data_IF_641373841729
#
_entry.id   IF_641373841729
#
_cell.length_a   1.000
_cell.length_b   1.000
_cell.length_c   1.000
_cell.angle_alpha   90.00
_cell.angle_beta   90.00
_cell.angle_gamma   90.00
#
_symmetry.space_group_name_H-M   'P 1'
#
loop_
_entity.id
_entity.type
_entity.pdbx_description
1 polymer ?
#
# COMPACT_ATOMS: atom_id res chain seq x y z
N UNK A 1 -20.89 -50.18 65.77
CA UNK A 1 -19.42 -49.68 65.84
C UNK A 1 -19.70 -47.99 65.13
N UNK A 2 -19.85 -47.11 66.10
CA UNK A 2 -18.86 -46.25 67.23
C UNK A 2 -18.64 -44.96 66.89
N UNK A 3 -19.48 -43.84 67.82
CA UNK A 3 -18.88 -43.12 67.88
C UNK A 3 -17.75 -42.32 68.14
N UNK A 4 -17.26 -40.82 67.58
CA UNK A 4 -17.07 -39.98 68.47
C UNK A 4 -16.70 -38.81 67.17
N UNK A 5 -16.62 -37.56 67.96
CA UNK A 5 -15.45 -35.89 67.22
C UNK A 5 -14.48 -35.81 68.25
N UNK A 6 -13.68 -34.95 67.33
CA UNK A 6 -12.75 -34.37 68.43
C UNK A 6 -11.76 -33.60 67.21
N UNK A 7 -11.44 -32.09 67.70
CA UNK A 7 -10.53 -30.80 66.88
C UNK A 7 -10.75 -30.53 65.97
N UNK A 8 -11.31 -28.85 66.77
CA UNK A 8 -11.37 -27.82 65.75
C UNK A 8 -9.50 -27.15 65.65
N UNK A 9 -8.95 -27.41 64.68
CA UNK A 9 -7.51 -26.97 64.77
C UNK A 9 -7.73 -26.01 63.41
N UNK A 10 -7.73 -24.26 64.07
CA UNK A 10 -7.81 -23.53 62.74
C UNK A 10 -5.75 -22.97 63.12
N UNK A 11 -5.23 -23.72 61.84
CA UNK A 11 -3.76 -23.21 61.31
C UNK A 11 -4.16 -22.73 59.61
N UNK A 12 -4.18 -21.93 59.20
CA UNK A 12 -3.92 -21.22 58.00
C UNK A 12 -2.87 -21.75 56.76
N UNK A 13 -3.24 -20.96 55.80
CA UNK A 13 -1.89 -20.98 54.80
C UNK A 13 -1.02 -22.32 53.98
N UNK A 14 -1.05 -22.76 52.85
CA UNK A 14 -1.12 -21.58 51.64
C UNK A 14 -1.48 -23.09 50.53
N UNK A 15 -2.72 -23.09 50.12
CA UNK A 15 -2.61 -23.09 48.29
C UNK A 15 -1.88 -22.97 47.70
N UNK A 16 -0.96 -23.60 47.37
CA UNK A 16 -0.05 -23.11 45.84
C UNK A 16 -1.13 -23.20 44.85
N UNK A 17 -1.60 -22.19 44.32
CA UNK A 17 -2.68 -21.47 42.79
C UNK A 17 -1.29 -21.28 42.34
N UNK A 18 -0.77 -22.42 41.30
CA UNK A 18 -0.05 -22.44 39.79
C UNK A 18 -0.86 -21.11 39.04
N UNK A 19 -1.02 -19.77 39.48
CA UNK A 19 -1.24 -18.72 38.20
C UNK A 19 -0.47 -19.31 36.89
N UNK A 20 -1.37 -19.86 36.24
CA UNK A 20 -0.78 -20.06 34.70
C UNK A 20 -0.95 -18.70 33.95
N UNK A 21 -0.26 -17.93 33.89
CA UNK A 21 -0.02 -16.64 33.58
C UNK A 21 -0.16 -16.88 32.12
N UNK A 22 -1.27 -16.74 31.18
CA UNK A 22 -1.28 -16.53 30.12
C UNK A 22 -0.31 -15.13 29.71
N UNK A 23 0.71 -15.07 29.13
CA UNK A 23 1.41 -14.52 28.59
C UNK A 23 0.63 -13.86 27.03
N UNK A 24 -0.08 -13.03 27.52
CA UNK A 24 -0.91 -11.89 26.01
C UNK A 24 1.14 -12.04 24.98
N UNK A 25 1.07 -12.22 24.74
CA UNK A 25 2.42 -11.85 23.68
C UNK A 25 0.97 -11.09 22.74
N UNK A 26 2.28 -9.62 22.77
CA UNK A 26 1.80 -8.32 22.59
C UNK A 26 3.16 -8.63 21.34
N UNK A 27 2.81 -9.66 20.52
CA UNK A 27 3.58 -9.34 19.13
C UNK A 27 3.42 -8.03 18.63
N UNK A 28 4.17 -6.96 19.05
CA UNK A 28 4.29 -5.95 18.05
C UNK A 28 5.49 -6.56 17.24
N UNK A 29 4.95 -6.32 15.86
CA UNK A 29 6.03 -6.61 14.64
C UNK A 29 6.53 -5.41 14.93
N UNK A 30 8.24 -5.94 15.05
CA UNK A 30 9.04 -5.66 14.83
C UNK A 30 8.96 -3.74 14.35
N UNK A 31 8.62 -2.96 15.06
CA UNK A 31 8.91 -1.89 14.46
C UNK A 31 9.61 -0.98 14.15
N UNK A 32 11.10 -1.16 14.69
CA UNK A 32 12.26 -0.90 14.73
C UNK A 32 13.35 -0.60 13.39
N UNK A 33 12.10 -0.79 12.04
CA UNK A 33 13.31 -0.87 10.86
C UNK A 33 12.36 -0.60 9.35
N UNK A 34 11.29 0.05 9.47
CA UNK A 34 10.51 0.48 9.06
C UNK A 34 10.23 2.10 8.31
N UNK A 35 9.94 2.40 6.83
CA UNK A 35 10.05 3.92 6.33
C UNK A 35 8.11 4.16 6.30
N UNK A 36 8.32 5.43 7.21
CA UNK A 36 6.66 5.75 6.62
C UNK A 36 6.72 7.34 5.91
N UNK A 37 6.11 7.17 4.53
CA UNK A 37 6.72 8.37 3.70
C UNK A 37 5.29 9.63 4.48
N UNK A 38 5.94 11.20 4.07
CA UNK A 38 5.34 11.95 4.01
C UNK A 38 4.36 12.23 2.97
N UNK A 39 3.39 13.43 3.17
CA UNK A 39 2.76 13.88 1.88
C UNK A 39 3.67 14.43 1.23
N UNK A 40 4.47 15.03 1.52
CA UNK A 40 5.27 15.51 0.22
C UNK A 40 6.34 14.63 -0.56
N UNK A 41 6.60 13.47 0.23
CA UNK A 41 7.39 12.27 -0.57
C UNK A 41 6.32 11.61 -1.31
N UNK A 42 4.99 11.45 -1.07
CA UNK A 42 4.09 10.69 -1.86
C UNK A 42 3.80 11.96 -3.47
N UNK A 43 3.95 13.28 -2.67
CA UNK A 43 3.63 14.08 -3.99
C UNK A 43 4.84 13.69 -5.47
N UNK A 44 5.98 13.56 -4.77
CA UNK A 44 7.53 13.75 -5.03
C UNK A 44 7.12 12.40 -5.64
N UNK A 45 6.44 11.44 -5.53
CA UNK A 45 6.61 10.17 -6.22
C UNK A 45 5.42 10.10 -7.41
N UNK A 46 4.34 10.84 -7.47
CA UNK A 46 3.68 11.25 -8.27
C UNK A 46 4.32 12.22 -9.39
N UNK A 47 4.89 13.05 -9.41
CA UNK A 47 5.63 13.71 -9.66
C UNK A 47 6.46 13.21 -10.56
N UNK A 48 7.32 12.51 -10.00
CA UNK A 48 8.75 11.60 -11.01
C UNK A 48 8.27 10.68 -11.36
N UNK A 49 6.58 9.54 -11.53
CA UNK A 49 6.20 9.26 -12.36
C UNK A 49 5.45 9.60 -13.51
N UNK A 50 5.20 11.03 -13.30
CA UNK A 50 4.66 12.23 -14.61
C UNK A 50 5.99 12.17 -15.16
N UNK A 51 6.68 12.96 -14.39
CA UNK A 51 8.19 13.12 -15.04
C UNK A 51 8.80 12.28 -16.06
N UNK A 52 8.61 10.97 -15.48
CA UNK A 52 9.09 9.37 -16.39
C UNK A 52 7.87 9.27 -17.52
N UNK A 53 7.28 9.31 -17.82
CA UNK A 53 5.83 9.83 -18.68
C UNK A 53 6.38 10.58 -19.84
N UNK A 54 6.06 11.83 -19.53
CA UNK A 54 6.79 12.96 -20.02
C UNK A 54 7.97 12.63 -20.78
N UNK A 55 9.33 11.98 -20.05
CA UNK A 55 10.23 12.06 -21.00
C UNK A 55 10.58 11.28 -21.79
N UNK A 56 9.06 10.69 -22.28
CA UNK A 56 9.29 9.75 -23.50
C UNK A 56 9.63 7.86 -23.98
N UNK A 57 10.09 7.77 -22.30
CA UNK A 57 11.10 6.76 -22.12
C UNK A 57 10.29 5.60 -21.25
N UNK A 58 9.53 4.60 -22.04
CA UNK A 58 8.38 3.69 -21.34
C UNK A 58 9.26 2.64 -20.23
N UNK A 59 10.73 2.62 -20.32
CA UNK A 59 11.68 1.76 -19.25
C UNK A 59 11.98 2.57 -18.02
N UNK A 60 11.94 4.22 -18.04
CA UNK A 60 12.07 4.34 -16.90
C UNK A 60 11.00 4.73 -15.89
N UNK A 61 9.73 4.60 -16.73
CA UNK A 61 8.36 4.47 -15.95
C UNK A 61 8.09 3.35 -15.82
N UNK A 62 8.23 2.13 -16.37
CA UNK A 62 8.32 0.77 -15.48
C UNK A 62 9.11 0.71 -14.43
N UNK A 63 10.25 1.07 -14.33
CA UNK A 63 11.31 1.50 -13.41
C UNK A 63 10.95 1.85 -11.80
N UNK A 64 9.72 2.65 -12.41
CA UNK A 64 9.22 2.95 -10.96
C UNK A 64 7.71 2.03 -10.18
N UNK A 65 7.65 0.95 -10.70
CA UNK A 65 7.14 -0.36 -10.63
C UNK A 65 7.62 -1.52 -9.91
N UNK A 66 7.41 -2.45 -9.20
CA UNK A 66 7.59 -3.53 -8.48
C UNK A 66 7.68 -4.56 -9.64
N UNK A 67 8.47 -5.39 -9.36
CA UNK A 67 8.93 -6.61 -10.08
C UNK A 67 7.36 -7.41 -9.96
N UNK A 68 6.73 -7.14 -9.21
CA UNK A 68 5.22 -8.10 -8.79
C UNK A 68 4.06 -6.88 -8.81
N UNK A 69 4.50 -5.58 -9.41
CA UNK A 69 3.21 -4.85 -9.46
C UNK A 69 2.01 -5.27 -10.44
N UNK A 70 0.71 -4.96 -10.29
CA UNK A 70 -0.49 -4.69 -11.13
C UNK A 70 -0.44 -3.64 -11.55
N UNK A 71 -0.83 -3.50 -12.69
CA UNK A 71 -1.49 -2.05 -13.27
C UNK A 71 -2.59 -2.71 -13.55
N UNK A 72 -4.25 -1.97 -13.65
CA UNK A 72 -5.27 -1.84 -14.05
C UNK A 72 -5.21 -0.36 -14.89
N UNK A 73 -5.35 -0.17 -16.13
CA UNK A 73 -5.30 0.60 -16.51
C UNK A 73 -6.75 1.16 -17.17
N UNK A 74 -6.88 2.71 -17.28
CA UNK A 74 -7.91 3.12 -17.44
C UNK A 74 -8.23 2.48 -18.58
N UNK A 75 -7.52 2.71 -20.01
CA UNK A 75 -8.49 2.72 -21.09
C UNK A 75 -7.81 1.47 -22.09
N UNK A 76 -7.62 0.37 -21.11
CA UNK A 76 -7.33 -0.74 -21.73
C UNK A 76 -7.51 -2.51 -21.45
N UNK A 77 -8.00 -3.36 -21.49
CA UNK A 77 -8.32 -4.31 -21.17
C UNK A 77 -6.99 -5.72 -22.01
N UNK A 78 -6.13 -5.83 -21.12
CA UNK A 78 -6.23 -6.37 -19.85
C UNK A 78 -5.55 -5.82 -18.86
N UNK A 79 -5.43 -6.46 -17.63
CA UNK A 79 -4.72 -6.33 -16.36
C UNK A 79 -2.91 -6.45 -17.31
N UNK A 80 -2.19 -5.75 -16.36
CA UNK A 80 -1.01 -5.69 -16.86
C UNK A 80 -0.12 -5.59 -15.44
N UNK A 81 0.28 -7.51 -15.58
CA UNK A 81 0.53 -7.49 -13.97
C UNK A 81 1.97 -8.72 -13.81
N UNK A 82 2.92 -8.15 -15.29
CA UNK A 82 4.29 -8.38 -15.31
C UNK A 82 4.68 -7.01 -15.73
N UNK A 83 6.55 -6.67 -15.78
CA UNK A 83 6.96 -5.60 -16.40
C UNK A 83 6.80 -5.40 -17.51
N UNK A 84 7.34 -6.88 -18.33
CA UNK A 84 6.71 -6.59 -19.84
C UNK A 84 5.45 -6.13 -19.96
N UNK A 85 4.63 -6.42 -20.14
CA UNK A 85 3.17 -5.93 -20.01
C UNK A 85 2.82 -4.25 -19.17
N UNK A 86 3.58 -3.91 -18.41
CA UNK A 86 3.31 -2.42 -17.86
C UNK A 86 4.17 -1.52 -18.80
N UNK A 87 5.27 -2.17 -18.91
CA UNK A 87 6.52 -1.58 -20.09
C UNK A 87 5.50 -1.05 -21.34
N UNK A 88 4.92 -2.05 -21.85
CA UNK A 88 3.83 -2.39 -23.17
C UNK A 88 3.04 -1.29 -23.32
N UNK A 89 2.34 -1.08 -22.18
CA UNK A 89 1.21 -0.28 -21.75
C UNK A 89 1.93 1.52 -22.05
N UNK A 90 3.04 1.89 -21.31
CA UNK A 90 3.57 2.59 -21.44
C UNK A 90 4.23 3.57 -22.56
N UNK A 91 4.42 2.32 -23.37
CA UNK A 91 4.81 2.68 -24.94
C UNK A 91 3.98 2.81 -25.60
N UNK A 92 2.53 2.52 -25.21
CA UNK A 92 1.73 2.89 -26.06
C UNK A 92 1.17 4.29 -25.60
N UNK A 93 0.79 4.81 -23.82
CA UNK A 93 0.61 5.95 -23.94
C UNK A 93 1.38 7.19 -24.17
N UNK A 94 2.39 6.87 -23.95
CA UNK A 94 3.25 7.50 -24.44
C UNK A 94 3.24 8.16 -26.21
N UNK A 95 3.15 7.52 -27.02
CA UNK A 95 2.21 7.62 -28.11
C UNK A 95 1.31 8.94 -28.51
N UNK A 96 0.58 8.98 -26.77
CA UNK A 96 -0.29 10.23 -27.04
C UNK A 96 -0.10 11.32 -26.35
N UNK A 97 1.25 11.53 -26.23
CA UNK A 97 2.17 12.77 -25.50
C UNK A 97 1.19 12.97 -24.10
N UNK A 98 0.74 11.57 -23.40
CA UNK A 98 0.23 11.83 -22.23
C UNK A 98 0.68 12.65 -21.10
N UNK A 99 -0.01 13.26 -20.19
CA UNK A 99 0.07 13.68 -18.99
C UNK A 99 -0.80 14.21 -18.32
N UNK A 100 -0.27 13.93 -16.66
CA UNK A 100 -1.37 13.96 -15.74
C UNK A 100 -1.31 14.22 -14.55
N UNK A 101 -2.47 14.81 -14.30
CA UNK A 101 -2.20 15.79 -12.83
C UNK A 101 -3.45 15.63 -11.50
N UNK A 102 -2.99 15.20 -10.32
CA UNK A 102 -4.03 15.17 -9.28
C UNK A 102 -4.67 16.23 -9.05
N UNK A 103 -5.88 15.98 -9.02
CA UNK A 103 -6.99 16.88 -8.71
C UNK A 103 -7.25 16.96 -7.36
N UNK A 104 -7.63 16.10 -6.45
CA UNK A 104 -7.60 15.25 -5.11
C UNK A 104 -6.92 14.36 -4.68
N UNK A 105 -6.40 14.48 -4.00
CA UNK A 105 -5.72 13.24 -2.82
C UNK A 105 -5.85 12.72 -1.71
N UNK A 106 -5.98 11.61 -1.23
CA UNK A 106 -6.31 11.18 -0.12
C UNK A 106 -4.77 10.56 0.04
N UNK A 107 -3.98 10.83 1.57
CA UNK A 107 -2.65 10.12 2.00
C UNK A 107 -2.62 9.12 2.52
N UNK A 108 -1.84 8.47 2.68
CA UNK A 108 -1.71 7.21 3.90
C UNK A 108 -0.47 6.67 3.85
N UNK A 109 0.26 6.90 5.42
CA UNK A 109 1.48 6.04 4.96
C UNK A 109 1.23 4.88 6.54
N UNK A 110 1.75 3.52 6.45
CA UNK A 110 2.10 3.37 7.28
C UNK A 110 3.69 2.20 7.25
N UNK A 111 3.74 1.23 7.89
CA UNK A 111 5.36 0.82 8.25
C UNK A 111 5.68 0.07 6.56
N UNK A 112 6.67 0.70 5.94
CA UNK A 112 7.04 0.27 4.61
C UNK A 112 5.84 0.30 3.28
N UNK A 113 4.74 0.87 3.51
CA UNK A 113 3.40 0.99 3.18
C UNK A 113 2.82 2.04 2.86
N UNK A 114 2.67 2.17 1.64
CA UNK A 114 1.70 3.45 1.56
C UNK A 114 0.70 4.07 0.33
N UNK A 115 -0.06 5.00 0.48
CA UNK A 115 -1.08 5.54 -0.82
C UNK A 115 -1.29 6.32 -1.07
N UNK A 116 -1.57 6.95 -2.04
CA UNK A 116 -2.26 8.21 -2.83
C UNK A 116 -3.26 8.17 -3.49
N UNK A 117 -4.57 8.41 -3.38
CA UNK A 117 -6.05 8.19 -3.84
C UNK A 117 -6.70 9.04 -4.17
N UNK A 118 -7.35 8.95 -5.33
CA UNK A 118 -8.28 10.44 -5.44
C UNK A 118 -8.21 10.46 -7.07
N UNK A 119 -8.81 11.61 -7.20
CA UNK A 119 -9.08 12.21 -8.39
C UNK A 119 -7.83 12.89 -9.24
N UNK A 120 -7.84 12.42 -10.51
CA UNK A 120 -6.91 13.03 -11.57
C UNK A 120 -7.61 13.47 -13.05
N UNK A 121 -6.61 14.20 -13.44
CA UNK A 121 -7.10 14.57 -14.99
C UNK A 121 -5.90 13.61 -15.89
N UNK A 122 -5.78 12.80 -16.93
CA UNK A 122 -5.16 12.36 -18.19
C UNK A 122 -5.61 13.13 -19.11
N UNK A 123 -4.12 14.16 -19.25
CA UNK A 123 -4.14 14.63 -21.19
C UNK A 123 -3.45 13.76 -21.44
N UNK A 124 -4.26 13.72 -23.36
CA UNK A 124 -3.89 12.39 -23.60
C UNK A 124 -4.29 13.21 -25.52
N UNK A 125 -3.53 13.51 -26.36
CA UNK A 125 -3.68 13.59 -27.46
C UNK A 125 -4.58 15.00 -27.32
N UNK A 126 -4.36 15.99 -26.66
CA UNK A 126 -4.92 17.06 -25.85
C UNK A 126 -5.96 17.11 -25.31
N UNK A 127 -6.52 16.11 -25.06
CA UNK A 127 -8.13 15.79 -24.63
C UNK A 127 -7.80 15.39 -22.98
N UNK A 128 -8.92 16.47 -22.32
CA UNK A 128 -8.46 16.03 -20.93
C UNK A 128 -9.82 14.98 -20.30
N UNK A 129 -9.42 13.86 -19.75
CA UNK A 129 -10.14 12.85 -19.33
C UNK A 129 -10.43 12.63 -17.52
N UNK A 130 -11.48 12.82 -17.23
CA UNK A 130 -11.44 13.01 -15.70
C UNK A 130 -11.38 11.40 -15.13
N UNK A 131 -10.45 11.14 -14.23
CA UNK A 131 -10.37 9.62 -13.52
C UNK A 131 -10.47 9.76 -12.41
N UNK A 132 -10.64 8.72 -11.44
CA UNK A 132 -10.17 8.05 -10.50
C UNK A 132 -8.67 7.23 -10.14
N UNK A 133 -8.11 7.46 -9.61
CA UNK A 133 -6.65 6.92 -9.04
C UNK A 133 -6.21 6.15 -7.89
N UNK A 134 -5.73 4.98 -7.73
CA UNK A 134 -4.93 4.91 -6.94
C UNK A 134 -4.00 4.30 -7.09
N UNK A 135 -2.58 5.12 -6.44
CA UNK A 135 -1.33 4.84 -5.99
C UNK A 135 -0.89 3.98 -4.95
N UNK A 136 -0.62 2.71 -4.84
CA UNK A 136 -0.03 1.98 -3.48
C UNK A 136 1.14 1.85 -4.03
N UNK A 137 2.32 2.01 -2.67
CA UNK A 137 3.53 1.87 -2.52
C UNK A 137 4.07 0.94 -1.60
N UNK A 138 5.34 0.12 -2.00
CA UNK A 138 6.06 -0.19 -1.28
C UNK A 138 8.02 0.15 -1.44
N UNK A 139 7.65 -0.02 0.18
CA UNK A 139 8.97 0.79 0.58
C UNK A 139 10.06 -1.10 0.29
N UNK A 140 11.26 -1.04 -0.87
CA UNK A 140 11.95 -1.90 -0.78
C UNK A 140 13.55 -0.97 -1.19
N UNK A 141 14.57 -2.09 -0.80
CA UNK A 141 15.90 -1.51 -1.29
C UNK A 141 16.00 0.11 -0.90
N UNK A 142 15.80 0.85 -0.19
CA UNK A 142 16.13 2.04 -0.07
C UNK A 142 15.10 3.19 -0.85
N UNK A 143 13.97 1.93 -1.60
CA UNK A 143 13.26 3.15 -2.66
C UNK A 143 11.70 2.76 -2.68
N UNK A 144 10.89 3.63 -2.84
CA UNK A 144 9.36 3.81 -2.96
C UNK A 144 9.32 3.11 -4.44
N UNK A 145 8.59 1.96 -4.51
CA UNK A 145 8.28 1.55 -6.01
C UNK A 145 6.44 1.03 -5.73
N UNK A 146 5.96 1.56 -6.75
CA UNK A 146 4.48 1.28 -6.79
C UNK A 146 4.07 -0.81 -6.92
N UNK A 147 3.38 -0.51 -6.24
CA UNK A 147 2.71 -1.96 -6.42
C UNK A 147 1.54 -1.99 -6.97
N UNK A 148 0.63 -1.26 -6.60
CA UNK A 148 -0.88 -1.31 -7.42
C UNK A 148 -0.95 -0.06 -8.02
N UNK A 149 -1.24 -0.42 -8.82
CA UNK A 149 -1.83 1.14 -10.11
C UNK A 149 -2.92 0.59 -10.45
N UNK A 150 -4.30 1.03 -10.09
CA UNK A 150 -5.73 1.35 -10.56
C UNK A 150 -6.02 2.59 -11.05
N UNK A 151 -6.54 2.56 -12.22
CA UNK A 151 -6.95 3.87 -13.06
C UNK A 151 -8.23 4.00 -13.69
N UNK A 152 -9.49 4.45 -13.24
CA UNK A 152 -10.79 4.38 -14.07
C UNK A 152 -11.10 5.72 -14.04
N UNK A 153 -11.92 5.52 -15.51
CA UNK A 153 -12.68 6.92 -15.77
C UNK A 153 -13.67 7.00 -15.09
N UNK A 154 -14.02 8.19 -14.71
CA UNK A 154 -15.31 8.53 -14.03
C UNK A 154 -16.64 7.91 -14.22
N UNK A 155 -17.19 7.23 -13.81
CA UNK A 155 -18.56 6.69 -13.98
C UNK A 155 -19.67 7.37 -14.77
N UNK A 156 -19.88 7.30 -16.00
CA UNK A 156 -21.68 8.56 -16.48
C UNK A 156 -22.52 8.22 -15.71
N UNK A 157 -23.14 8.92 -15.05
CA UNK A 157 -24.53 9.10 -14.30
C UNK A 157 -25.59 8.61 -15.51
#
# INVERSE_FOLDING_TARGET
>A
MNAKPCGVGLVILAVAMSAVSCSSGNSSADDGNCVRATDSELDALFTKWNDALVSGDASKVAALYRSDAVLLPTLSVPIADTPVEITAYFVNLIKTNATSRMVESFKYSECNLAYNVGRWVINSNGQDVEARVSWVYRYENGNWLIANHHSSVNPQS
#
